data_IF_629911750771
#
_entry.id   IF_629911750771
#
_cell.length_a   1.000
_cell.length_b   1.000
_cell.length_c   1.000
_cell.angle_alpha   90.00
_cell.angle_beta   90.00
_cell.angle_gamma   90.00
#
_symmetry.space_group_name_H-M   'P 1'
#
loop_
_entity.id
_entity.type
_entity.pdbx_description
1 polymer ?
#
# COMPACT_ATOMS: atom_id res chain seq x y z
N UNK A 1 -16.09 17.46 11.87
CA UNK A 1 -15.12 16.10 11.66
C UNK A 1 -14.90 16.02 13.28
N UNK A 2 -15.18 14.64 13.84
CA UNK A 2 -15.08 14.40 15.09
C UNK A 2 -13.50 13.97 15.13
N UNK A 3 -12.18 14.67 15.72
CA UNK A 3 -11.15 14.05 15.73
C UNK A 3 -11.16 12.86 17.05
N UNK A 4 -10.13 12.19 17.20
CA UNK A 4 -10.45 11.15 18.45
C UNK A 4 -10.72 10.35 18.67
N UNK A 5 -12.07 9.82 17.37
CA UNK A 5 -13.42 9.10 17.43
C UNK A 5 -13.05 8.40 16.85
N UNK A 6 -13.00 6.65 17.37
CA UNK A 6 -12.43 5.73 16.91
C UNK A 6 -13.81 5.30 16.29
N UNK A 7 -14.61 4.93 15.10
CA UNK A 7 -15.87 3.95 15.21
C UNK A 7 -15.43 2.53 15.38
N UNK A 8 -16.22 2.00 15.96
CA UNK A 8 -15.73 0.26 16.39
C UNK A 8 -16.72 -0.50 15.87
N UNK A 9 -18.30 -0.42 15.89
CA UNK A 9 -19.12 -1.08 15.38
C UNK A 9 -20.26 -0.03 14.24
N UNK A 10 -20.48 -0.77 12.85
CA UNK A 10 -21.54 -0.17 12.14
C UNK A 10 -22.68 -1.32 11.88
N UNK A 11 -23.65 -1.10 12.50
CA UNK A 11 -24.53 -2.54 12.67
C UNK A 11 -25.58 -1.92 11.90
N UNK A 12 -26.69 -2.73 10.90
CA UNK A 12 -27.77 -2.70 10.31
C UNK A 12 -29.25 -2.42 11.16
N UNK A 13 -29.53 -1.25 11.34
CA UNK A 13 -30.81 -1.44 11.92
C UNK A 13 -31.90 -1.18 11.21
N UNK A 14 -33.35 -1.22 11.74
CA UNK A 14 -34.41 -1.09 10.54
C UNK A 14 -34.78 -0.68 9.53
N UNK A 15 -34.31 0.67 9.94
CA UNK A 15 -33.90 1.84 8.74
C UNK A 15 -32.78 2.61 9.70
N UNK A 16 -31.69 2.81 8.45
CA UNK A 16 -29.77 3.20 8.52
C UNK A 16 -29.60 2.08 9.44
N UNK A 17 -28.64 2.87 10.24
CA UNK A 17 -27.72 2.22 11.04
C UNK A 17 -27.47 2.67 12.62
N UNK A 18 -26.90 1.63 13.15
CA UNK A 18 -26.58 2.25 14.73
C UNK A 18 -25.35 1.90 14.58
N UNK A 19 -24.20 3.10 14.96
CA UNK A 19 -23.07 3.21 14.75
C UNK A 19 -22.36 3.51 16.00
N UNK A 20 -21.39 2.66 16.80
CA UNK A 20 -20.93 2.72 17.98
C UNK A 20 -19.62 3.51 17.98
N UNK A 21 -19.28 4.33 18.76
CA UNK A 21 -17.88 5.32 18.56
C UNK A 21 -17.24 5.39 19.90
N UNK A 22 -16.10 5.84 19.81
CA UNK A 22 -15.56 6.18 21.30
C UNK A 22 -15.30 5.43 22.30
N UNK A 23 -15.39 5.64 23.26
CA UNK A 23 -15.19 4.99 24.29
C UNK A 23 -16.80 3.62 25.11
N UNK A 24 -18.12 4.26 24.49
CA UNK A 24 -18.96 3.65 24.39
C UNK A 24 -20.51 4.23 23.72
N UNK A 25 -20.18 5.58 22.62
CA UNK A 25 -21.27 5.94 22.26
C UNK A 25 -22.53 5.31 21.36
N UNK A 26 -23.59 5.23 21.10
CA UNK A 26 -24.20 5.01 20.26
C UNK A 26 -25.38 5.90 19.16
N UNK A 27 -24.96 6.29 18.34
CA UNK A 27 -26.07 6.85 17.66
C UNK A 27 -26.49 6.70 16.04
N UNK A 28 -28.08 6.59 16.05
CA UNK A 28 -28.36 6.13 15.13
C UNK A 28 -27.75 7.45 13.66
N UNK A 29 -27.96 6.67 12.63
CA UNK A 29 -27.71 7.40 10.96
C UNK A 29 -28.45 6.80 9.93
N UNK A 30 -28.88 7.76 8.86
CA UNK A 30 -29.71 7.38 8.08
C UNK A 30 -28.64 6.68 7.03
N UNK A 31 -27.42 7.13 6.78
CA UNK A 31 -26.93 6.31 5.48
C UNK A 31 -25.65 6.42 6.25
N UNK A 32 -24.17 5.34 6.04
CA UNK A 32 -22.57 5.35 6.33
C UNK A 32 -22.08 5.16 4.97
N UNK A 33 -20.87 5.95 4.99
CA UNK A 33 -19.89 6.05 3.86
C UNK A 33 -18.87 5.24 4.71
N UNK A 34 -18.07 4.46 4.45
CA UNK A 34 -17.08 3.55 4.85
C UNK A 34 -15.69 4.19 4.32
N UNK A 35 -15.08 4.83 4.60
CA UNK A 35 -13.54 5.70 4.33
C UNK A 35 -12.34 4.94 5.08
N UNK A 36 -12.19 4.10 5.75
CA UNK A 36 -11.16 3.87 6.82
C UNK A 36 -9.79 3.46 5.85
N UNK A 37 -9.82 3.03 4.54
CA UNK A 37 -8.44 3.19 4.11
C UNK A 37 -8.70 1.59 4.00
N UNK A 38 -7.88 1.16 2.62
CA UNK A 38 -7.61 -0.74 2.74
C UNK A 38 -6.25 -1.03 3.14
N UNK A 39 -4.96 0.00 3.22
CA UNK A 39 -3.42 -0.14 3.35
C UNK A 39 -3.47 0.24 4.73
N UNK A 40 -3.79 -0.45 5.85
CA UNK A 40 -3.58 -0.11 7.10
C UNK A 40 -3.57 -1.48 8.03
N UNK A 41 -3.60 -2.86 7.77
CA UNK A 41 -3.31 -3.61 7.78
C UNK A 41 -1.85 -4.94 7.11
N UNK A 42 -1.09 -5.03 7.52
CA UNK A 42 0.01 -5.36 6.81
C UNK A 42 0.01 -6.98 6.74
N UNK A 43 0.01 -7.19 5.59
CA UNK A 43 -0.05 -8.84 5.11
C UNK A 43 1.17 -9.54 5.15
N UNK A 44 1.85 -9.82 6.00
CA UNK A 44 2.99 -10.36 6.27
C UNK A 44 2.78 -12.13 6.28
N UNK A 45 3.47 -12.33 5.24
CA UNK A 45 3.73 -13.78 4.76
C UNK A 45 4.60 -14.59 5.32
N UNK A 46 4.86 -16.17 6.24
CA UNK A 46 5.63 -16.65 6.97
C UNK A 46 6.53 -17.57 5.73
N UNK A 47 7.93 -17.53 6.09
CA UNK A 47 8.88 -18.09 5.15
C UNK A 47 9.37 -19.32 6.30
N UNK A 48 9.35 -20.60 5.83
CA UNK A 48 9.72 -21.53 6.38
C UNK A 48 11.32 -21.54 6.38
N UNK A 49 11.91 -21.59 7.92
CA UNK A 49 12.99 -21.15 8.10
C UNK A 49 13.76 -19.79 8.85
N UNK A 50 12.37 -18.66 8.54
CA UNK A 50 12.47 -17.00 8.91
C UNK A 50 13.38 -16.79 10.55
N UNK A 51 12.52 -18.02 11.13
CA UNK A 51 13.65 -18.16 12.71
C UNK A 51 15.32 -18.34 12.77
N UNK A 52 15.45 -18.90 12.00
CA UNK A 52 16.76 -19.23 11.60
C UNK A 52 17.36 -18.46 11.24
N UNK A 53 16.83 -17.03 10.28
CA UNK A 53 17.08 -16.26 9.50
C UNK A 53 17.70 -15.17 10.87
N UNK A 54 19.20 -14.93 11.05
CA UNK A 54 20.46 -13.81 12.01
C UNK A 54 20.24 -12.49 11.20
N UNK A 55 19.45 -12.20 10.39
CA UNK A 55 19.31 -10.84 9.64
C UNK A 55 18.03 -10.17 10.08
N UNK A 56 17.70 -8.91 9.54
CA UNK A 56 16.43 -8.45 10.01
C UNK A 56 15.49 -8.04 8.91
N UNK A 57 14.44 -8.50 9.74
CA UNK A 57 13.34 -8.77 8.88
C UNK A 57 11.97 -7.75 9.29
N UNK A 58 11.80 -7.31 7.93
CA UNK A 58 10.31 -6.04 7.78
C UNK A 58 9.86 -6.25 7.42
N UNK A 59 8.45 -5.49 7.37
CA UNK A 59 7.36 -5.31 6.53
C UNK A 59 7.46 -4.17 6.04
N UNK A 60 7.15 -4.06 4.53
CA UNK A 60 6.73 -2.27 4.34
C UNK A 60 6.13 -1.13 4.93
N UNK A 61 5.33 -1.83 5.92
CA UNK A 61 4.41 -0.71 7.00
C UNK A 61 5.15 -0.41 7.84
N UNK A 62 6.58 -1.22 8.41
CA UNK A 62 7.49 -0.57 9.05
C UNK A 62 8.37 0.26 9.05
N UNK A 63 8.79 0.12 7.42
CA UNK A 63 10.30 0.98 7.01
C UNK A 63 9.57 2.62 7.35
N UNK A 64 10.59 3.23 7.56
CA UNK A 64 10.42 4.70 7.98
C UNK A 64 11.66 5.41 7.49
N UNK A 65 12.67 5.16 7.45
CA UNK A 65 13.94 5.44 7.13
C UNK A 65 14.87 4.47 6.50
N UNK A 66 15.54 5.41 5.51
CA UNK A 66 16.59 4.35 4.52
C UNK A 66 17.83 3.87 5.09
N UNK A 67 18.12 4.79 6.56
CA UNK A 67 19.67 4.14 7.09
C UNK A 67 19.13 2.71 7.68
N UNK A 68 18.03 2.47 7.99
CA UNK A 68 18.58 0.36 7.62
C UNK A 68 19.01 -0.11 6.78
N UNK A 69 19.26 0.43 5.40
CA UNK A 69 20.25 -0.17 4.37
C UNK A 69 21.28 -0.31 4.44
N UNK A 70 21.95 1.17 5.25
CA UNK A 70 23.63 1.47 5.00
C UNK A 70 24.18 -0.12 5.17
N UNK A 71 25.35 -0.33 3.93
CA UNK A 71 26.24 -1.73 4.46
C UNK A 71 25.69 -2.67 4.85
N UNK A 72 24.14 -2.72 3.80
CA UNK A 72 23.61 -4.17 3.89
C UNK A 72 23.72 -4.82 2.77
N UNK A 73 23.00 -6.20 2.19
CA UNK A 73 22.87 -7.00 1.89
C UNK A 73 21.42 -7.00 1.58
N UNK A 74 20.18 -6.45 1.25
CA UNK A 74 19.25 -5.90 1.01
C UNK A 74 18.40 -7.21 0.08
N UNK A 75 16.97 -7.90 0.33
CA UNK A 75 16.12 -8.76 -0.03
C UNK A 75 15.00 -7.91 -0.33
N UNK A 76 14.50 -7.62 -0.93
CA UNK A 76 13.32 -6.86 -1.37
C UNK A 76 12.47 -8.15 -2.04
N UNK A 77 11.55 -8.30 -0.90
CA UNK A 77 10.37 -9.63 -2.02
C UNK A 77 8.71 -8.85 -1.99
N UNK A 78 8.50 -8.86 -3.29
CA UNK A 78 7.37 -8.38 -3.75
C UNK A 78 8.00 -7.05 -4.74
N UNK A 79 7.41 -7.12 -5.66
CA UNK A 79 7.37 -6.13 -6.94
C UNK A 79 6.07 -5.05 -7.25
N UNK A 80 5.38 -4.92 -6.53
CA UNK A 80 4.68 -3.82 -6.44
C UNK A 80 5.53 -2.80 -6.33
N UNK A 81 4.70 -1.39 -6.31
CA UNK A 81 4.60 -0.44 -6.34
C UNK A 81 6.05 -0.11 -4.58
N UNK A 82 4.92 -0.23 -3.60
CA UNK A 82 6.22 -0.17 -2.50
C UNK A 82 7.62 -0.74 -2.52
N UNK A 83 7.56 -2.08 -3.22
CA UNK A 83 8.82 -2.75 -3.45
C UNK A 83 9.92 -2.02 -4.11
N UNK A 84 9.03 -1.38 -5.27
CA UNK A 84 9.95 -0.52 -6.40
C UNK A 84 10.69 0.23 -5.81
N UNK A 85 10.00 1.19 -4.55
CA UNK A 85 10.42 2.56 -3.80
C UNK A 85 10.96 2.11 -2.74
N UNK A 86 11.14 0.60 -2.42
CA UNK A 86 12.11 0.67 -1.14
C UNK A 86 13.76 0.05 -1.54
N UNK A 87 13.33 -0.96 -2.62
CA UNK A 87 14.41 -1.43 -3.52
C UNK A 87 15.08 -0.27 -3.98
N UNK A 88 14.39 0.65 -4.58
CA UNK A 88 15.18 1.83 -5.14
C UNK A 88 15.95 2.85 -3.79
N UNK A 89 15.05 2.86 -2.87
CA UNK A 89 15.74 3.93 -1.66
C UNK A 89 17.25 3.04 -1.27
N UNK A 90 16.96 1.46 -0.92
CA UNK A 90 17.99 0.97 -0.79
C UNK A 90 19.24 0.92 -1.20
N UNK A 91 19.01 1.09 -2.84
CA UNK A 91 20.02 0.66 -3.98
C UNK A 91 20.78 2.21 -3.92
N UNK A 92 19.91 3.16 -3.36
CA UNK A 92 20.53 4.67 -3.48
C UNK A 92 20.93 5.06 -2.09
N UNK A 93 21.02 4.96 -1.30
CA UNK A 93 20.85 4.55 0.27
C UNK A 93 22.50 3.90 1.10
N UNK A 94 23.20 3.45 0.11
CA UNK A 94 24.38 2.56 0.46
C UNK A 94 24.20 1.19 1.11
N UNK A 95 22.89 0.87 0.25
CA UNK A 95 22.76 -0.88 0.66
C UNK A 95 24.33 -1.38 -0.19
N UNK A 96 25.34 -2.51 -0.08
CA UNK A 96 26.30 -3.04 -0.95
C UNK A 96 25.56 -3.98 -1.31
N UNK A 97 24.14 -4.21 -1.55
CA UNK A 97 23.90 -5.18 -2.93
C UNK A 97 22.28 -4.97 -2.65
N UNK A 98 21.48 -5.17 -3.52
CA UNK A 98 19.83 -4.73 -3.61
C UNK A 98 19.58 -5.89 -4.47
N UNK A 99 18.68 -7.35 -3.88
CA UNK A 99 17.95 -8.15 -5.13
C UNK A 99 16.75 -7.78 -4.41
N UNK A 100 15.74 -8.21 -5.91
CA UNK A 100 14.25 -8.18 -5.53
C UNK A 100 13.97 -9.63 -5.74
N UNK A 101 13.09 -10.17 -5.06
CA UNK A 101 12.00 -11.59 -5.14
C UNK A 101 10.69 -11.56 -5.56
N UNK A 102 10.28 -11.75 -7.16
CA UNK A 102 9.33 -11.57 -7.65
C UNK A 102 8.54 -13.03 -8.05
N UNK A 103 7.33 -13.18 -7.97
CA UNK A 103 6.68 -14.91 -7.63
C UNK A 103 6.40 -14.76 -9.44
N UNK A 104 5.68 -13.61 -9.96
CA UNK A 104 4.99 -13.62 -10.69
C UNK A 104 5.95 -12.80 -12.19
N UNK A 105 6.78 -12.07 -11.55
CA UNK A 105 7.18 -11.04 -12.44
C UNK A 105 6.88 -9.97 -12.47
N UNK A 106 6.90 -8.51 -13.05
CA UNK A 106 6.68 -7.36 -12.89
C UNK A 106 7.03 -6.63 -14.38
N UNK A 107 5.72 -5.72 -14.53
CA UNK A 107 5.76 -4.96 -15.66
C UNK A 107 6.04 -3.60 -15.27
N UNK A 108 6.92 -3.03 -15.58
CA UNK A 108 7.21 -1.91 -15.19
C UNK A 108 7.58 -0.68 -16.59
N UNK A 109 6.52 0.26 -15.88
CA UNK A 109 6.31 1.56 -17.22
C UNK A 109 6.74 2.45 -16.48
N UNK A 110 7.75 3.80 -17.05
CA UNK A 110 7.66 5.01 -16.14
C UNK A 110 6.36 5.47 -16.29
N UNK A 111 6.37 6.52 -15.18
CA UNK A 111 5.32 7.24 -14.83
C UNK A 111 4.98 8.57 -15.98
N UNK A 112 6.56 9.13 -16.50
CA UNK A 112 6.87 10.04 -17.44
C UNK A 112 7.70 9.86 -18.61
N UNK A 113 7.38 9.78 -19.61
CA UNK A 113 8.12 9.76 -20.68
C UNK A 113 8.52 10.55 -21.59
N UNK A 114 9.13 11.49 -20.49
CA UNK A 114 9.93 12.76 -21.11
C UNK A 114 8.87 14.04 -21.98
N UNK A 115 9.61 15.25 -21.93
CA UNK A 115 9.63 16.18 -23.03
C UNK A 115 8.33 16.22 -23.81
N UNK A 116 6.77 16.86 -23.63
CA UNK A 116 5.94 16.76 -24.98
C UNK A 116 5.08 15.35 -25.10
N UNK A 117 5.27 14.47 -23.79
CA UNK A 117 4.55 12.91 -23.65
C UNK A 117 3.78 13.18 -22.87
N UNK A 118 2.12 13.07 -22.99
CA UNK A 118 1.31 12.90 -21.74
C UNK A 118 1.71 11.86 -20.87
N UNK A 119 1.70 11.70 -19.45
CA UNK A 119 2.03 10.98 -18.34
C UNK A 119 1.27 9.64 -18.50
N UNK A 120 1.74 8.53 -17.94
CA UNK A 120 1.21 7.43 -18.36
C UNK A 120 -0.36 7.45 -18.10
N UNK A 121 -1.05 7.60 -16.54
CA UNK A 121 -2.60 8.07 -16.70
C UNK A 121 -3.11 8.94 -17.00
N UNK A 122 -3.01 9.60 -18.25
CA UNK A 122 -3.22 10.24 -19.05
C UNK A 122 -3.56 9.02 -20.69
N UNK A 123 -2.63 8.70 -20.94
CA UNK A 123 -2.17 7.17 -21.43
C UNK A 123 -3.35 6.11 -21.31
N UNK A 124 -3.43 5.95 -20.27
CA UNK A 124 -4.36 4.61 -19.80
C UNK A 124 -5.98 5.25 -19.29
N UNK A 125 -6.30 6.36 -19.38
CA UNK A 125 -7.09 6.67 -19.49
C UNK A 125 -8.17 7.43 -20.31
N UNK A 126 -7.09 8.25 -21.05
CA UNK A 126 -8.10 8.74 -22.39
C UNK A 126 -8.07 7.24 -23.30
N UNK A 127 -7.20 6.11 -23.71
CA UNK A 127 -7.32 5.00 -24.24
C UNK A 127 -8.60 4.43 -23.43
N UNK A 128 -8.81 3.88 -22.24
CA UNK A 128 -10.07 3.67 -21.76
C UNK A 128 -11.71 4.78 -22.04
N UNK A 129 -11.32 5.93 -21.89
CA UNK A 129 -12.35 6.63 -22.35
C UNK A 129 -12.81 6.66 -23.79
N UNK A 130 -11.93 6.27 -24.96
CA UNK A 130 -12.46 6.24 -26.50
C UNK A 130 -13.39 4.62 -26.43
N UNK A 131 -13.00 3.71 -25.57
CA UNK A 131 -13.52 2.50 -25.54
C UNK A 131 -14.94 2.25 -24.68
N UNK A 132 -15.41 3.36 -23.96
CA UNK A 132 -16.60 3.16 -23.07
C UNK A 132 -17.49 4.09 -24.23
N UNK A 133 -16.87 4.38 -24.98
CA UNK A 133 -18.02 5.55 -25.78
C UNK A 133 -18.76 5.09 -26.80
N UNK A 134 -17.86 3.68 -27.13
CA UNK A 134 -18.20 3.00 -28.62
C UNK A 134 -18.31 1.71 -28.54
N UNK A 135 -19.37 1.67 -26.59
CA UNK A 135 -19.93 0.68 -26.84
C UNK A 135 -21.28 0.93 -26.42
#
# INVERSE_FOLDING_TARGET
IRLGTQVRTVERAEEGYWVTYGSEQREHWDAVAVCSGLHNVPRVPHFDGEEEYRGTVIHSASYKTADIFSGKRVLVIGSGETGFDMAYAAATRGADSVTMSTRHGFVSVPADFGEGKPPLDCIIMNWATHHWESA
#
